data_IF_948986843660
#
_entry.id   IF_948986843660
#
_cell.length_a   1.000
_cell.length_b   1.000
_cell.length_c   1.000
_cell.angle_alpha   90.00
_cell.angle_beta   90.00
_cell.angle_gamma   90.00
#
_symmetry.space_group_name_H-M   'P 1'
#
loop_
_entity.id
_entity.type
_entity.pdbx_description
1 polymer ?
#
# COMPACT_ATOMS: atom_id res chain seq x y z
N UNK A 1 -27.27 11.17 18.33
CA UNK A 1 -26.63 9.88 19.64
C UNK A 1 -27.29 8.40 19.33
N UNK A 2 -27.59 8.16 18.35
CA UNK A 2 -28.19 6.25 18.66
C UNK A 2 -27.27 6.22 17.39
N UNK A 3 -26.46 6.61 16.55
CA UNK A 3 -25.48 6.35 15.78
C UNK A 3 -24.17 6.00 16.30
N UNK A 4 -23.94 7.33 16.71
CA UNK A 4 -22.34 6.74 17.89
C UNK A 4 -22.58 5.66 18.73
N UNK A 5 -23.86 5.49 19.45
CA UNK A 5 -23.57 4.78 20.40
C UNK A 5 -23.75 3.14 19.64
N UNK A 6 -24.55 3.02 18.26
CA UNK A 6 -24.20 2.04 17.40
C UNK A 6 -22.97 1.60 17.05
N UNK A 7 -21.99 2.35 16.61
CA UNK A 7 -20.60 2.71 16.26
C UNK A 7 -19.70 2.12 17.70
N UNK A 8 -19.52 2.64 18.72
CA UNK A 8 -19.28 2.50 19.87
C UNK A 8 -19.25 0.73 20.28
N UNK A 9 -20.83 0.40 20.17
CA UNK A 9 -21.02 -0.84 20.57
C UNK A 9 -20.85 -2.11 19.12
N UNK A 10 -20.17 -1.71 17.95
CA UNK A 10 -19.62 -2.78 16.96
C UNK A 10 -18.35 -2.54 17.35
N UNK A 11 -17.75 -2.00 17.59
CA UNK A 11 -16.04 -1.23 18.24
C UNK A 11 -16.12 -2.32 19.46
N UNK A 12 -17.28 -2.14 20.04
CA UNK A 12 -16.94 -3.25 21.57
C UNK A 12 -17.71 -4.49 21.26
N UNK A 13 -17.81 -4.70 20.56
CA UNK A 13 -18.69 -6.29 19.99
C UNK A 13 -17.55 -6.83 19.32
N UNK A 14 -16.75 -6.11 18.45
CA UNK A 14 -14.89 -6.36 17.62
C UNK A 14 -14.01 -6.91 18.85
N UNK A 15 -14.17 -5.72 19.58
CA UNK A 15 -13.06 -6.12 21.03
C UNK A 15 -12.96 -6.97 21.86
N UNK A 16 -14.56 -7.45 21.97
CA UNK A 16 -15.52 -8.50 22.83
C UNK A 16 -14.68 -9.76 22.34
N UNK A 17 -14.98 -10.03 21.10
CA UNK A 17 -14.37 -11.32 20.22
C UNK A 17 -13.03 -11.52 20.42
N UNK A 18 -12.35 -10.40 20.08
CA UNK A 18 -11.02 -10.76 20.40
C UNK A 18 -10.53 -11.62 22.05
N UNK A 19 -11.49 -11.09 22.81
CA UNK A 19 -11.14 -11.54 24.41
C UNK A 19 -11.86 -12.78 24.13
N UNK A 20 -12.11 -13.92 23.37
CA UNK A 20 -12.48 -14.78 23.19
C UNK A 20 -11.46 -15.79 22.68
N UNK A 21 -10.66 -15.55 21.72
CA UNK A 21 -9.40 -16.08 21.29
C UNK A 21 -8.28 -15.83 22.43
N UNK A 22 -8.44 -16.48 23.64
CA UNK A 22 -7.34 -16.66 24.21
C UNK A 22 -7.10 -18.09 24.60
N UNK A 23 -6.52 -18.99 23.73
CA UNK A 23 -5.71 -20.28 24.38
C UNK A 23 -4.92 -20.31 22.72
N UNK A 24 -3.88 -20.02 22.06
CA UNK A 24 -2.52 -19.97 21.14
C UNK A 24 -1.83 -19.57 21.88
N UNK A 25 -0.68 -20.18 21.84
CA UNK A 25 0.75 -19.77 22.19
C UNK A 25 1.28 -18.50 21.44
N UNK A 26 0.49 -17.93 21.18
CA UNK A 26 0.90 -16.95 19.94
C UNK A 26 1.39 -15.77 20.09
N UNK A 27 2.51 -15.39 19.80
CA UNK A 27 2.93 -14.43 20.18
C UNK A 27 2.90 -13.48 19.10
N UNK A 28 2.55 -12.11 18.89
CA UNK A 28 2.28 -11.22 18.36
C UNK A 28 3.76 -10.65 17.60
N UNK A 29 3.43 -10.56 16.46
CA UNK A 29 4.53 -10.18 15.51
C UNK A 29 4.55 -8.79 15.02
N UNK A 30 5.50 -8.40 15.02
CA UNK A 30 5.61 -6.56 14.52
C UNK A 30 6.68 -6.93 13.42
N UNK A 31 6.77 -5.99 12.51
CA UNK A 31 7.95 -5.98 11.19
C UNK A 31 7.76 -4.63 10.34
N UNK A 32 9.07 -3.81 10.42
CA UNK A 32 9.09 -2.97 9.65
C UNK A 32 9.75 -3.48 8.31
N UNK A 33 8.77 -2.44 7.03
CA UNK A 33 9.71 -3.00 5.43
C UNK A 33 9.70 -1.15 4.90
N UNK A 34 10.54 -1.38 4.61
CA UNK A 34 11.30 -0.41 3.58
C UNK A 34 11.94 -0.41 2.28
N UNK A 35 11.48 0.67 1.52
CA UNK A 35 12.11 0.16 0.32
C UNK A 35 12.77 2.28 0.08
N UNK A 36 13.87 2.06 -0.23
CA UNK A 36 14.18 3.03 -1.23
C UNK A 36 14.88 2.99 -2.73
N UNK A 37 14.87 3.72 -3.42
CA UNK A 37 14.51 3.47 -5.16
C UNK A 37 15.33 5.07 -5.31
N UNK A 38 16.48 4.67 -6.39
CA UNK A 38 16.64 6.27 -7.16
C UNK A 38 16.95 5.71 -8.53
N UNK A 39 16.34 6.36 -9.85
CA UNK A 39 16.80 5.64 -10.97
C UNK A 39 16.91 7.16 -11.96
N UNK A 40 17.70 6.60 -12.64
CA UNK A 40 17.78 7.43 -13.30
C UNK A 40 17.22 7.06 -15.10
N UNK A 41 16.78 7.58 -15.75
CA UNK A 41 15.40 7.63 -16.90
C UNK A 41 16.21 8.75 -18.20
N UNK A 42 16.25 7.98 -19.40
CA UNK A 42 16.14 8.43 -20.09
C UNK A 42 14.96 8.59 -21.50
N UNK A 43 14.40 9.43 -21.28
CA UNK A 43 13.01 9.68 -22.67
C UNK A 43 13.23 9.96 -23.68
N UNK A 44 12.96 9.32 -24.72
CA UNK A 44 12.97 9.88 -26.29
C UNK A 44 11.95 9.28 -27.19
N UNK A 45 10.65 8.68 -26.46
CA UNK A 45 9.52 8.11 -27.28
C UNK A 45 8.88 8.67 -27.91
N UNK A 46 8.94 9.62 -28.39
CA UNK A 46 8.49 10.59 -29.49
C UNK A 46 9.01 9.91 -30.84
N UNK A 47 9.79 9.26 -31.10
CA UNK A 47 10.22 9.30 -32.46
C UNK A 47 10.43 10.06 -33.34
N UNK A 48 10.86 11.48 -32.68
CA UNK A 48 11.69 12.47 -33.69
C UNK A 48 13.37 12.64 -33.43
N UNK A 49 13.85 12.81 -34.78
CA UNK A 49 15.25 12.86 -34.38
C UNK A 49 15.88 14.17 -33.98
N UNK A 50 14.62 15.45 -34.01
CA UNK A 50 14.87 17.00 -33.88
C UNK A 50 14.56 17.41 -32.50
N UNK A 51 14.32 16.38 -30.94
CA UNK A 51 13.58 16.54 -30.11
C UNK A 51 14.87 15.40 -29.13
N UNK A 52 15.14 16.67 -28.48
CA UNK A 52 16.77 16.06 -27.76
C UNK A 52 15.26 14.92 -26.68
N UNK A 53 16.44 13.76 -25.97
CA UNK A 53 16.11 13.41 -25.20
C UNK A 53 15.65 14.01 -24.02
N UNK A 54 14.73 13.26 -22.66
CA UNK A 54 14.85 14.34 -21.39
C UNK A 54 15.50 13.02 -20.23
N UNK A 55 16.32 13.62 -19.62
CA UNK A 55 17.04 12.95 -18.75
C UNK A 55 16.66 13.52 -16.86
N UNK A 56 16.47 12.28 -16.70
CA UNK A 56 15.42 12.76 -15.63
C UNK A 56 16.06 11.52 -14.54
N UNK A 57 16.06 12.10 -12.59
CA UNK A 57 16.20 11.08 -11.49
C UNK A 57 15.00 11.00 -11.11
N UNK A 58 14.31 9.86 -10.65
CA UNK A 58 13.47 9.27 -10.29
C UNK A 58 13.95 8.87 -8.53
N UNK A 59 12.60 9.18 -7.40
CA UNK A 59 13.09 8.77 -6.37
C UNK A 59 11.63 8.36 -5.73
N UNK A 60 12.14 6.84 -5.47
CA UNK A 60 10.67 6.20 -4.30
C UNK A 60 11.22 5.86 -2.79
N UNK A 61 10.61 6.10 -1.85
CA UNK A 61 10.50 5.80 -0.74
C UNK A 61 9.22 4.91 -0.36
N UNK A 62 9.23 3.53 0.17
CA UNK A 62 7.97 3.41 0.88
C UNK A 62 8.55 3.07 2.54
N UNK A 63 7.71 3.11 3.08
CA UNK A 63 7.49 2.72 4.68
C UNK A 63 6.79 2.04 4.80
N UNK A 64 6.38 0.51 5.44
CA UNK A 64 5.78 -0.24 5.75
C UNK A 64 5.74 -0.75 7.24
N UNK A 65 4.57 -1.25 7.11
CA UNK A 65 4.28 -1.48 8.61
C UNK A 65 3.59 -2.71 8.87
N UNK A 66 3.49 -3.86 9.32
CA UNK A 66 3.13 -4.95 9.20
C UNK A 66 3.08 -5.67 10.82
N UNK A 67 1.43 -6.12 11.51
CA UNK A 67 1.40 -6.59 12.74
C UNK A 67 0.80 -7.72 12.41
N UNK A 68 0.69 -8.88 13.22
CA UNK A 68 0.15 -10.32 13.45
C UNK A 68 -0.18 -10.32 14.83
N UNK A 69 -1.32 -10.02 15.17
CA UNK A 69 -1.70 -9.67 16.34
C UNK A 69 -1.99 -11.37 17.06
N UNK A 70 -2.62 -12.07 15.91
CA UNK A 70 -3.16 -13.43 16.14
C UNK A 70 -2.53 -14.34 14.57
N UNK A 71 -2.23 -15.38 14.86
CA UNK A 71 -1.85 -16.60 13.75
C UNK A 71 -1.99 -16.11 12.64
N UNK A 72 -3.70 -16.25 12.27
CA UNK A 72 -4.62 -16.19 11.24
C UNK A 72 -4.56 -14.50 10.48
N UNK A 73 -4.20 -13.74 12.02
CA UNK A 73 -4.59 -12.52 11.29
C UNK A 73 -3.23 -11.46 10.81
N UNK A 74 -3.29 -11.12 9.95
CA UNK A 74 -2.37 -9.52 9.59
C UNK A 74 -3.09 -8.48 8.90
N UNK A 75 -1.93 -7.20 9.66
CA UNK A 75 -2.44 -5.78 9.45
C UNK A 75 -1.42 -5.64 8.79
N UNK A 76 -1.32 -4.56 7.31
CA UNK A 76 -0.52 -4.13 6.77
C UNK A 76 -0.92 -2.76 6.07
N UNK A 77 0.12 -1.75 6.59
CA UNK A 77 0.18 -0.47 5.81
C UNK A 77 1.45 -0.20 5.44
N UNK A 78 1.27 0.82 3.81
CA UNK A 78 2.03 1.38 3.88
C UNK A 78 2.04 2.91 3.16
N UNK A 79 3.06 3.64 3.23
CA UNK A 79 3.39 4.82 2.71
C UNK A 79 4.43 5.30 1.79
N UNK A 80 4.17 5.65 0.94
CA UNK A 80 4.97 5.71 -0.34
C UNK A 80 4.83 7.25 -0.80
N UNK A 81 6.33 7.66 -0.98
CA UNK A 81 6.87 9.06 -1.34
C UNK A 81 7.53 8.63 -2.89
N UNK A 82 6.60 9.06 -3.89
CA UNK A 82 7.35 8.93 -4.97
C UNK A 82 7.15 10.16 -6.51
N UNK A 83 8.16 10.39 -6.80
CA UNK A 83 8.83 12.13 -7.21
C UNK A 83 9.68 11.91 -8.40
N UNK A 84 9.93 13.13 -9.26
CA UNK A 84 11.12 13.13 -9.69
C UNK A 84 12.33 14.22 -8.62
N UNK A 85 13.47 13.28 -8.78
CA UNK A 85 14.27 13.68 -7.72
C UNK A 85 14.98 15.00 -7.84
N UNK A 86 14.80 15.53 -6.83
CA UNK A 86 15.29 17.22 -7.14
C UNK A 86 13.96 18.26 -7.81
N UNK A 87 13.09 17.98 -7.90
CA UNK A 87 11.91 18.84 -8.33
C UNK A 87 10.57 18.85 -7.02
N UNK A 88 10.27 20.16 -6.88
CA UNK A 88 8.91 20.83 -6.12
C UNK A 88 8.12 21.06 -6.53
N UNK A 89 7.68 19.91 -8.06
CA UNK A 89 6.34 20.34 -8.96
C UNK A 89 6.17 19.25 -9.89
N UNK A 90 5.10 18.98 -10.13
CA UNK A 90 4.74 17.97 -11.29
C UNK A 90 4.21 19.20 -12.53
N UNK A 91 5.00 19.61 -13.03
CA UNK A 91 4.68 20.47 -14.22
C UNK A 91 4.93 21.93 -14.17
N UNK A 92 5.79 22.43 -15.47
CA UNK A 92 6.33 23.71 -15.66
C UNK A 92 6.79 24.82 -14.72
N UNK A 93 6.74 24.69 -12.87
CA UNK A 93 7.34 25.69 -12.26
C UNK A 93 8.44 24.83 -11.25
N UNK A 94 9.46 25.66 -10.99
CA UNK A 94 10.30 25.29 -10.19
C UNK A 94 10.23 26.70 -9.05
N UNK A 95 9.80 26.18 -8.01
CA UNK A 95 9.35 27.11 -6.72
C UNK A 95 9.59 25.98 -5.25
N UNK A 96 10.60 26.80 -4.54
CA UNK A 96 11.11 26.32 -3.10
C UNK A 96 10.31 26.18 -2.51
N UNK A 97 8.97 26.71 -2.56
CA UNK A 97 7.92 26.63 -1.66
C UNK A 97 6.53 25.51 -1.62
N UNK A 98 6.81 24.55 -3.18
CA UNK A 98 5.66 24.11 -3.44
C UNK A 98 5.29 22.41 -2.25
N UNK A 99 3.45 22.14 -1.98
CA UNK A 99 3.44 21.67 -1.40
C UNK A 99 3.49 20.08 -1.84
N UNK A 100 3.71 19.41 -1.33
CA UNK A 100 4.41 17.72 -0.98
C UNK A 100 3.18 16.42 -1.45
N UNK A 101 2.70 17.02 -2.36
CA UNK A 101 1.49 16.00 -2.54
C UNK A 101 1.82 14.55 -3.04
N UNK A 102 3.19 14.70 -3.43
CA UNK A 102 3.35 13.36 -3.44
C UNK A 102 3.72 11.86 -2.53
N UNK A 103 3.46 12.19 -1.10
CA UNK A 103 3.38 11.06 -0.07
C UNK A 103 1.73 10.49 0.26
N UNK A 104 1.61 9.10 -0.26
CA UNK A 104 0.61 8.82 -0.61
C UNK A 104 0.44 7.40 0.43
N UNK A 105 -0.79 6.91 0.92
CA UNK A 105 -1.40 5.32 1.56
C UNK A 105 -1.12 4.50 -0.11
N UNK A 106 0.07 3.48 0.00
CA UNK A 106 0.06 2.79 -1.20
C UNK A 106 -0.80 1.43 -0.53
N UNK A 107 -0.46 0.74 0.25
CA UNK A 107 -1.43 -0.17 0.85
C UNK A 107 -2.01 0.31 2.31
N UNK A 108 -2.74 -0.61 2.60
CA UNK A 108 -3.43 -0.52 3.63
C UNK A 108 -4.88 -1.85 3.88
N UNK A 109 -4.66 -2.35 4.27
CA UNK A 109 -5.69 -3.82 4.35
C UNK A 109 -5.36 -4.63 5.60
N UNK A 110 -6.12 -5.54 5.88
CA UNK A 110 -6.48 -6.25 7.07
C UNK A 110 -6.83 -7.90 6.12
N UNK A 111 -6.55 -8.45 6.98
CA UNK A 111 -6.64 -10.14 6.19
C UNK A 111 -6.82 -10.64 7.51
N UNK A 112 -7.56 -12.01 7.27
CA UNK A 112 -7.59 -12.53 8.24
C UNK A 112 -7.96 -14.40 7.37
N UNK A 113 -7.04 -15.29 7.68
CA UNK A 113 -6.93 -16.63 7.08
C UNK A 113 -7.97 -17.70 7.90
N UNK A 114 -8.47 -18.50 7.63
CA UNK A 114 -9.06 -19.89 8.11
C UNK A 114 -10.15 -19.38 8.59
N UNK A 115 -10.74 -18.19 7.47
CA UNK A 115 -12.22 -17.42 8.54
C UNK A 115 -13.35 -19.02 7.91
N UNK A 116 -13.61 -19.33 9.26
CA UNK A 116 -14.95 -20.65 8.62
C UNK A 116 -14.95 -21.97 8.44
N UNK A 117 -13.87 -21.27 7.64
CA UNK A 117 -13.19 -23.10 6.58
C UNK A 117 -12.40 -23.16 6.70
N UNK A 118 -11.64 -24.03 6.68
CA UNK A 118 -9.73 -24.00 6.40
C UNK A 118 -9.69 -23.76 4.79
N UNK A 119 -8.28 -22.83 4.88
CA UNK A 119 -7.88 -22.55 3.74
C UNK A 119 -8.34 -21.00 2.97
N UNK A 120 -9.84 -20.81 3.57
CA UNK A 120 -10.71 -19.95 3.13
C UNK A 120 -10.14 -18.40 3.76
N UNK A 121 -9.52 -17.49 3.10
CA UNK A 121 -8.67 -15.98 3.46
C UNK A 121 -9.58 -14.92 2.51
N UNK A 122 -10.12 -14.06 3.45
CA UNK A 122 -10.17 -12.71 3.53
C UNK A 122 -9.25 -11.85 3.81
N UNK A 123 -9.22 -10.67 2.82
CA UNK A 123 -8.35 -9.53 2.76
C UNK A 123 -9.46 -8.37 2.43
N UNK A 124 -9.64 -7.39 3.07
CA UNK A 124 -10.05 -5.99 3.13
C UNK A 124 -9.26 -4.77 2.91
N UNK A 125 -9.26 -3.71 2.15
CA UNK A 125 -8.83 -2.79 1.92
C UNK A 125 -7.75 -2.78 0.76
N UNK A 126 -7.16 -1.29 0.91
CA UNK A 126 -5.90 -1.09 0.02
C UNK A 126 -4.99 -2.07 -0.52
N UNK A 127 -4.34 -2.71 -1.32
CA UNK A 127 -3.94 -4.24 -1.57
C UNK A 127 -3.19 -4.11 -2.93
N UNK A 128 -1.72 -4.48 -2.97
CA UNK A 128 -1.26 -4.63 -4.52
C UNK A 128 -1.53 -6.69 -4.86
N UNK A 129 -2.34 -6.47 -6.12
CA UNK A 129 -3.07 -7.79 -6.85
C UNK A 129 -2.09 -7.98 -8.02
N UNK A 130 -1.80 -9.08 -8.07
CA UNK A 130 -1.00 -9.89 -8.83
C UNK A 130 -1.50 -11.17 -9.40
N UNK A 131 -2.33 -11.21 -10.95
CA UNK A 131 -3.12 -12.25 -11.47
C UNK A 131 -2.35 -12.60 -13.25
N UNK A 132 -2.42 -13.58 -13.22
CA UNK A 132 -2.00 -13.78 -14.93
C UNK A 132 -0.80 -13.65 -15.14
N UNK A 133 0.38 -13.40 -14.32
CA UNK A 133 1.47 -12.79 -14.30
C UNK A 133 1.60 -11.17 -14.54
N UNK A 134 0.45 -10.32 -13.88
CA UNK A 134 0.34 -9.50 -14.25
C UNK A 134 -0.05 -8.99 -15.41
N UNK A 135 -0.87 -9.51 -16.19
CA UNK A 135 -1.56 -9.35 -17.73
C UNK A 135 -2.86 -8.97 -17.28
N UNK A 136 -3.24 -9.84 -15.77
CA UNK A 136 -5.08 -9.34 -15.93
C UNK A 136 -5.06 -8.50 -14.82
N UNK A 137 -4.13 -8.21 -13.61
CA UNK A 137 -4.30 -7.49 -12.69
C UNK A 137 -2.71 -7.54 -12.29
N UNK A 138 -2.21 -6.04 -12.32
CA UNK A 138 -0.79 -6.19 -11.75
C UNK A 138 -0.57 -5.54 -10.84
N UNK A 139 0.42 -4.73 -10.01
CA UNK A 139 0.91 -3.89 -9.15
C UNK A 139 1.93 -2.83 -10.13
N UNK A 140 2.69 -3.07 -10.84
CA UNK A 140 3.24 -2.29 -11.95
C UNK A 140 4.23 -1.72 -11.13
N UNK A 141 5.40 -2.89 -10.49
CA UNK A 141 5.96 -2.34 -9.55
C UNK A 141 7.02 -1.54 -10.26
N UNK A 142 7.30 -1.68 -11.64
CA UNK A 142 8.53 -1.26 -12.40
C UNK A 142 8.34 0.20 -12.53
N UNK A 143 6.94 0.86 -12.31
CA UNK A 143 6.70 2.32 -12.59
C UNK A 143 7.30 3.14 -11.41
N UNK A 144 7.34 4.32 -11.49
CA UNK A 144 8.05 5.12 -9.56
C UNK A 144 7.13 4.93 -9.06
N UNK A 145 5.74 5.32 -9.29
CA UNK A 145 4.22 4.99 -8.23
C UNK A 145 3.99 3.56 -7.64
N UNK A 146 3.71 2.50 -8.56
CA UNK A 146 3.14 1.42 -8.57
C UNK A 146 1.44 1.47 -8.58
N UNK A 147 1.18 0.28 -8.38
CA UNK A 147 -0.39 0.48 -8.28
C UNK A 147 -0.84 -0.49 -7.36
N UNK A 148 -2.08 -0.38 -6.43
CA UNK A 148 -2.67 -0.96 -5.61
C UNK A 148 -4.26 -0.49 -5.86
N UNK A 149 -5.01 -1.60 -5.37
CA UNK A 149 -6.72 -1.74 -5.37
C UNK A 149 -7.70 -1.49 -4.11
N UNK A 150 -8.33 -0.42 -4.03
CA UNK A 150 -9.43 -0.82 -3.16
C UNK A 150 -10.85 -1.93 -3.22
N UNK A 151 -10.73 -2.57 -2.11
CA UNK A 151 -11.60 -3.76 -2.02
C UNK A 151 -11.37 -4.81 -1.31
N UNK A 152 -12.28 -5.97 -1.87
CA UNK A 152 -12.55 -7.11 -1.14
C UNK A 152 -11.42 -8.23 -1.75
N UNK A 153 -10.89 -8.76 -1.14
CA UNK A 153 -10.65 -10.51 -1.84
C UNK A 153 -11.18 -11.20 -0.86
N UNK A 154 -11.49 -12.84 -1.73
CA UNK A 154 -11.90 -13.46 -1.17
C UNK A 154 -10.50 -14.96 -1.70
N UNK A 155 -10.58 -15.78 -1.18
CA UNK A 155 -9.96 -17.30 -2.05
C UNK A 155 -9.59 -18.01 -0.60
#
# INVERSE_FOLDING_TARGET
MNNVVRLLSIIFLVVVSIGWVQAQDFSPTYTWKGEVRLRGEMDGRDFNNLTPFTLYTLSRIRLGFEAKPAEDVRVYIQAQDSRVFGTENDGATFSTLGDSKNLDLHQGYFEVNQLFLPELMIRLGRQELSYGNERLIGGVNFHNVGRAFDGALVR
#
